data_IF_192596510576
#
_entry.id   IF_192596510576
#
_cell.length_a   1.000
_cell.length_b   1.000
_cell.length_c   1.000
_cell.angle_alpha   90.00
_cell.angle_beta   90.00
_cell.angle_gamma   90.00
#
_symmetry.space_group_name_H-M   'P 1'
#
loop_
_entity.id
_entity.type
_entity.pdbx_description
1 polymer ?
#
# COMPACT_ATOMS: atom_id res chain seq x y z
N UNK A 1 -57.13 -37.67 -15.81
CA UNK A 1 -56.72 -36.91 -14.54
C UNK A 1 -55.85 -37.53 -13.46
N UNK A 2 -54.89 -36.59 -12.90
CA UNK A 2 -54.47 -37.11 -11.55
C UNK A 2 -55.07 -38.11 -10.57
N UNK A 3 -53.65 -38.93 -10.44
CA UNK A 3 -52.50 -38.75 -9.65
C UNK A 3 -51.90 -40.21 -8.91
N UNK A 4 -50.91 -40.33 -8.47
CA UNK A 4 -50.03 -39.27 -8.30
C UNK A 4 -48.19 -40.09 -8.41
N UNK A 5 -47.54 -40.72 -7.21
CA UNK A 5 -45.89 -41.46 -7.59
C UNK A 5 -46.04 -42.68 -6.80
N UNK A 6 -45.12 -43.17 -7.01
CA UNK A 6 -44.35 -44.64 -6.40
C UNK A 6 -43.19 -45.09 -6.58
N UNK A 7 -42.13 -44.18 -5.67
CA UNK A 7 -40.58 -45.56 -5.65
C UNK A 7 -39.92 -45.85 -7.26
N UNK A 8 -38.85 -44.87 -7.63
CA UNK A 8 -37.83 -45.46 -8.28
C UNK A 8 -37.15 -46.65 -7.58
N UNK A 9 -36.51 -47.80 -8.19
CA UNK A 9 -35.91 -48.02 -8.92
C UNK A 9 -34.31 -48.10 -8.14
N UNK A 10 -33.39 -49.30 -8.44
CA UNK A 10 -32.29 -49.19 -7.69
C UNK A 10 -31.24 -50.04 -8.47
N UNK A 11 -30.25 -50.00 -9.28
CA UNK A 11 -29.40 -50.59 -10.08
C UNK A 11 -27.95 -50.02 -10.42
N UNK A 12 -27.27 -50.81 -9.53
CA UNK A 12 -25.55 -50.34 -9.70
C UNK A 12 -25.22 -51.03 -11.06
N UNK A 13 -24.36 -50.50 -11.59
CA UNK A 13 -22.86 -51.33 -12.35
C UNK A 13 -22.03 -50.28 -12.51
N UNK A 14 -20.77 -50.10 -12.29
CA UNK A 14 -19.95 -49.82 -12.84
C UNK A 14 -19.69 -48.94 -14.47
N UNK A 15 -18.89 -48.04 -14.56
CA UNK A 15 -17.12 -48.02 -14.34
C UNK A 15 -16.80 -46.43 -14.23
N UNK A 16 -15.40 -46.43 -13.80
CA UNK A 16 -14.70 -44.95 -14.24
C UNK A 16 -14.22 -44.67 -12.93
N UNK A 17 -13.01 -45.21 -12.51
CA UNK A 17 -12.10 -44.58 -11.05
C UNK A 17 -11.69 -42.88 -11.56
N UNK A 18 -12.45 -42.18 -11.35
CA UNK A 18 -11.70 -40.97 -10.78
C UNK A 18 -11.99 -40.50 -9.23
N UNK A 19 -10.60 -41.02 -8.70
CA UNK A 19 -10.92 -40.00 -7.43
C UNK A 19 -10.24 -38.58 -7.86
N UNK A 20 -11.22 -37.53 -7.62
CA UNK A 20 -11.54 -36.68 -7.79
C UNK A 20 -10.02 -35.93 -6.88
N UNK A 21 -9.10 -35.83 -7.31
CA UNK A 21 -7.51 -34.93 -7.02
C UNK A 21 -8.55 -33.52 -6.70
N UNK A 22 -8.42 -33.61 -5.86
CA UNK A 22 -8.80 -32.42 -5.29
C UNK A 22 -7.40 -31.60 -5.41
N UNK A 23 -7.58 -30.27 -6.46
CA UNK A 23 -6.16 -29.66 -6.82
C UNK A 23 -5.63 -28.71 -5.26
N UNK A 24 -4.73 -29.21 -4.55
CA UNK A 24 -4.55 -28.29 -3.79
C UNK A 24 -4.29 -27.40 -3.77
N UNK A 25 -5.57 -26.65 -2.81
CA UNK A 25 -5.46 -25.49 -2.19
C UNK A 25 -4.35 -25.28 -0.88
N UNK A 26 -2.89 -25.27 -1.35
CA UNK A 26 -1.41 -25.51 -0.46
C UNK A 26 -1.52 -25.12 0.70
N UNK A 27 -2.89 -25.36 1.83
CA UNK A 27 -2.68 -25.20 3.11
C UNK A 27 -2.73 -23.31 3.82
N UNK A 28 -2.15 -22.34 2.92
CA UNK A 28 -2.72 -21.14 3.70
C UNK A 28 -3.67 -20.99 4.49
N UNK A 29 -3.36 -20.46 5.56
CA UNK A 29 -4.46 -20.09 6.48
C UNK A 29 -3.39 -18.96 7.40
N UNK A 30 -4.98 -18.10 7.63
CA UNK A 30 -4.92 -16.81 8.03
C UNK A 30 -5.35 -16.83 9.55
N UNK A 31 -4.29 -16.53 10.47
CA UNK A 31 -5.54 -16.53 12.04
C UNK A 31 -5.51 -14.57 13.13
N UNK A 32 -5.98 -14.18 12.85
CA UNK A 32 -6.29 -13.15 14.27
C UNK A 32 -5.15 -13.34 15.07
N UNK A 33 -4.24 -12.48 15.33
CA UNK A 33 -3.39 -12.79 16.68
C UNK A 33 -3.68 -12.04 17.78
N UNK A 34 -4.04 -10.70 17.17
CA UNK A 34 -4.38 -9.66 17.79
C UNK A 34 -5.94 -8.20 17.51
N UNK A 35 -6.51 -7.81 18.03
CA UNK A 35 -7.69 -6.93 17.44
C UNK A 35 -7.28 -5.98 18.77
N UNK A 36 -7.41 -4.43 18.99
CA UNK A 36 -7.16 -3.35 19.52
C UNK A 36 -7.81 -2.25 19.10
N UNK A 37 -8.69 -1.68 19.75
CA UNK A 37 -9.70 -0.35 19.45
C UNK A 37 -8.68 0.93 19.12
N UNK A 38 -8.84 1.63 18.05
CA UNK A 38 -8.31 2.82 18.27
C UNK A 38 -8.80 4.23 18.49
N UNK A 39 -8.01 4.93 19.81
CA UNK A 39 -9.05 5.75 20.22
C UNK A 39 -8.08 6.97 19.80
N UNK A 40 -8.84 7.46 18.83
CA UNK A 40 -9.04 9.13 18.10
C UNK A 40 -9.06 10.06 18.81
N UNK A 41 -8.54 10.93 18.73
CA UNK A 41 -8.88 12.18 19.81
C UNK A 41 -10.10 13.01 19.27
N UNK A 42 -10.46 12.90 17.94
CA UNK A 42 -11.42 13.35 17.56
C UNK A 42 -11.93 12.14 16.02
N UNK A 43 -13.44 12.14 16.12
CA UNK A 43 -13.86 10.83 15.29
C UNK A 43 -13.37 10.94 13.65
N UNK A 44 -13.04 10.30 13.08
CA UNK A 44 -12.13 10.40 11.49
C UNK A 44 -13.68 10.61 10.87
N UNK A 45 -14.44 11.29 9.99
CA UNK A 45 -14.61 11.22 8.74
C UNK A 45 -14.10 10.34 8.01
N UNK A 46 -13.27 10.56 7.22
CA UNK A 46 -11.64 9.66 6.65
C UNK A 46 -10.26 9.45 7.22
N UNK A 47 -9.87 8.38 7.06
CA UNK A 47 -8.01 8.36 7.33
C UNK A 47 -7.97 8.91 5.66
N UNK A 48 -6.98 9.54 5.55
CA UNK A 48 -6.42 10.00 4.81
C UNK A 48 -5.16 9.31 4.13
N UNK A 49 -3.87 9.38 5.52
CA UNK A 49 -3.24 8.05 5.04
C UNK A 49 -2.74 7.56 6.64
N UNK A 50 -1.81 5.85 6.22
CA UNK A 50 -0.88 5.52 7.37
C UNK A 50 0.29 5.11 6.82
N UNK A 51 0.86 5.22 8.28
CA UNK A 51 2.76 5.58 7.99
C UNK A 51 3.09 4.34 9.08
N UNK A 52 3.23 3.29 8.58
CA UNK A 52 4.43 2.21 9.86
C UNK A 52 6.08 3.09 9.91
N UNK A 53 6.11 2.54 11.01
CA UNK A 53 7.60 3.39 11.35
C UNK A 53 8.86 2.58 12.49
N UNK A 54 9.72 2.46 12.16
CA UNK A 54 11.16 1.58 12.32
C UNK A 54 11.15 0.90 13.69
N UNK A 55 9.70 1.61 14.93
CA UNK A 55 9.69 0.90 16.21
C UNK A 55 7.96 -0.20 16.15
N UNK A 56 8.09 -0.33 15.52
CA UNK A 56 6.56 -0.94 15.22
C UNK A 56 5.36 0.19 15.67
N UNK A 57 5.42 1.26 15.76
CA UNK A 57 4.21 2.66 15.68
C UNK A 57 3.59 2.66 14.45
N UNK A 58 2.35 3.40 14.46
CA UNK A 58 2.01 3.81 13.32
C UNK A 58 1.60 5.11 12.73
N UNK A 59 1.74 6.21 12.14
CA UNK A 59 1.50 6.95 11.95
C UNK A 59 0.02 7.49 11.25
N UNK A 60 -1.71 7.95 11.88
CA UNK A 60 -2.81 8.16 10.85
C UNK A 60 -2.85 9.81 10.96
N UNK A 61 -2.95 10.02 9.45
CA UNK A 61 -3.46 11.23 9.11
C UNK A 61 -4.74 11.24 8.59
N UNK A 62 -5.62 12.21 9.23
CA UNK A 62 -7.29 11.65 9.23
C UNK A 62 -7.67 13.01 8.48
N UNK A 63 -9.02 13.10 8.61
CA UNK A 63 -10.23 14.35 8.95
C UNK A 63 -10.60 14.10 9.24
N UNK A 64 -11.23 15.18 10.07
CA UNK A 64 -12.86 15.08 11.17
C UNK A 64 -13.28 16.45 10.53
N UNK A 65 -14.57 16.60 11.26
CA UNK A 65 -15.17 17.78 11.37
C UNK A 65 -14.84 19.01 11.83
N UNK A 66 -15.35 20.09 11.18
CA UNK A 66 -14.79 21.31 11.98
C UNK A 66 -15.28 21.98 13.57
N UNK A 67 -15.04 22.72 14.02
CA UNK A 67 -15.70 23.63 15.33
C UNK A 67 -16.67 24.18 14.59
N UNK A 68 -16.46 24.54 13.71
CA UNK A 68 -17.61 25.10 12.65
C UNK A 68 -18.04 23.68 11.29
N UNK A 69 -19.58 24.18 11.15
CA UNK A 69 -19.93 23.14 10.31
C UNK A 69 -19.74 22.90 8.99
N UNK A 70 -19.61 24.09 8.36
CA UNK A 70 -18.81 23.92 7.16
C UNK A 70 -17.55 23.89 7.04
N UNK A 71 -16.32 23.29 7.79
CA UNK A 71 -15.32 22.96 7.32
C UNK A 71 -14.74 21.91 8.31
N UNK A 72 -13.78 21.31 7.59
CA UNK A 72 -13.56 20.17 8.33
C UNK A 72 -11.84 20.33 8.69
N UNK A 73 -10.78 19.50 9.57
CA UNK A 73 -9.53 19.57 10.12
C UNK A 73 -9.11 18.13 9.90
N UNK A 74 -7.37 18.89 9.72
CA UNK A 74 -6.34 17.58 9.42
C UNK A 74 -6.22 17.12 10.53
N UNK A 75 -6.16 15.96 10.72
CA UNK A 75 -5.40 15.40 12.22
C UNK A 75 -4.45 14.90 12.21
N UNK A 76 -3.59 14.34 13.09
CA UNK A 76 -2.38 13.66 12.97
C UNK A 76 -2.40 12.77 14.39
N UNK A 77 -2.55 11.36 14.47
CA UNK A 77 -2.38 10.87 15.41
C UNK A 77 -0.99 9.46 15.37
N UNK A 78 -0.44 9.31 16.66
CA UNK A 78 0.65 8.64 16.39
C UNK A 78 0.20 7.40 17.44
N UNK A 79 -0.16 6.22 17.01
CA UNK A 79 -0.33 5.29 17.72
C UNK A 79 0.62 3.85 18.03
N UNK A 80 1.01 3.19 19.31
CA UNK A 80 2.28 2.46 19.65
C UNK A 80 1.49 0.91 18.58
N UNK A 81 2.52 0.21 18.91
CA UNK A 81 2.56 -1.07 18.22
C UNK A 81 1.36 -2.44 18.73
N UNK A 82 0.05 -1.72 19.50
CA UNK A 82 -0.71 -2.16 20.54
C UNK A 82 -1.69 -1.13 19.69
N UNK A 83 -2.17 0.11 19.06
CA UNK A 83 -3.22 1.00 19.12
C UNK A 83 -3.66 1.92 20.18
N UNK A 84 -2.32 2.22 21.29
CA UNK A 84 -2.80 3.16 22.38
C UNK A 84 -2.15 4.42 21.49
N UNK A 85 -2.78 5.38 21.69
CA UNK A 85 -2.53 6.80 21.13
C UNK A 85 -0.93 7.67 22.02
N UNK A 86 0.02 7.81 21.90
CA UNK A 86 0.75 8.36 22.48
C UNK A 86 0.98 10.06 21.85
N UNK A 87 0.34 10.53 20.61
CA UNK A 87 0.48 11.90 20.60
C UNK A 87 -0.94 12.05 19.71
N UNK A 88 -1.44 13.14 19.76
CA UNK A 88 -2.60 13.72 18.77
C UNK A 88 -2.27 15.35 18.46
N UNK A 89 -2.53 16.04 17.28
CA UNK A 89 -1.98 17.45 17.04
C UNK A 89 -3.20 17.48 15.67
N UNK A 90 -3.69 18.25 15.73
CA UNK A 90 -4.52 19.13 14.54
C UNK A 90 -3.22 19.57 13.54
N UNK A 91 -3.45 19.38 12.01
CA UNK A 91 -2.38 19.96 11.63
C UNK A 91 -2.77 21.37 10.76
N UNK A 92 -4.49 21.48 10.26
CA UNK A 92 -4.77 22.48 9.69
C UNK A 92 -6.59 22.18 9.87
N UNK A 93 -7.18 23.06 9.27
CA UNK A 93 -8.70 23.45 9.13
C UNK A 93 -8.89 23.75 7.72
N UNK A 94 -9.80 23.52 7.05
CA UNK A 94 -9.79 23.80 5.26
C UNK A 94 -11.97 23.85 4.97
N UNK A 95 -11.75 23.97 4.21
CA UNK A 95 -13.66 24.03 3.38
C UNK A 95 -13.29 22.79 2.62
N UNK A 96 -13.95 21.43 2.54
CA UNK A 96 -13.90 20.46 1.81
C UNK A 96 -14.54 20.43 0.39
N UNK A 97 -15.42 21.52 0.50
CA UNK A 97 -15.65 22.48 -0.96
C UNK A 97 -15.29 23.51 -1.31
N UNK A 98 -13.92 23.89 -0.74
CA UNK A 98 -13.05 24.99 -1.24
C UNK A 98 -12.50 24.36 -2.53
N UNK A 99 -11.36 25.43 -3.27
CA UNK A 99 -10.47 25.32 -4.28
C UNK A 99 -9.33 24.80 -3.28
N UNK A 100 -9.08 24.52 -2.16
CA UNK A 100 -7.80 24.35 -1.75
C UNK A 100 -7.97 22.75 -0.97
N UNK A 101 -7.03 22.07 -1.25
CA UNK A 101 -6.75 20.72 -1.19
C UNK A 101 -5.79 19.59 -0.24
N UNK A 102 -6.07 19.80 1.24
CA UNK A 102 -4.96 19.62 2.10
C UNK A 102 -4.34 18.83 1.94
N UNK A 103 -3.01 18.40 1.98
CA UNK A 103 -2.17 17.02 1.98
C UNK A 103 -1.04 17.12 3.28
N UNK A 104 -1.49 16.46 3.94
CA UNK A 104 -0.20 15.62 4.88
C UNK A 104 0.39 14.37 4.81
N UNK A 105 2.17 15.06 5.29
CA UNK A 105 2.87 13.34 4.77
C UNK A 105 4.10 13.34 5.73
N UNK A 106 4.45 12.01 6.18
CA UNK A 106 5.41 12.07 7.37
C UNK A 106 6.83 11.43 6.46
N UNK A 107 7.75 11.98 7.23
CA UNK A 107 8.84 11.67 6.74
C UNK A 107 9.20 10.64 7.79
N UNK A 108 10.12 9.86 7.41
CA UNK A 108 11.15 9.11 8.52
C UNK A 108 12.33 9.48 8.81
N UNK A 109 13.12 9.41 9.43
CA UNK A 109 14.02 9.48 9.90
C UNK A 109 14.57 8.14 11.07
N UNK A 110 15.75 8.26 11.00
CA UNK A 110 16.47 6.97 12.20
C UNK A 110 15.65 7.00 13.38
N UNK A 111 15.84 7.97 14.11
CA UNK A 111 15.43 8.79 15.57
C UNK A 111 14.21 9.67 16.00
N UNK A 112 13.58 9.88 14.80
CA UNK A 112 12.48 10.84 14.70
C UNK A 112 11.60 11.23 13.69
N UNK A 113 10.04 11.83 13.41
CA UNK A 113 9.51 12.10 11.96
C UNK A 113 9.55 13.25 11.81
N UNK A 114 9.22 13.85 10.74
CA UNK A 114 8.93 15.18 10.31
C UNK A 114 7.13 14.47 9.89
N UNK A 115 6.69 15.43 10.43
CA UNK A 115 5.02 15.53 9.85
C UNK A 115 5.30 17.10 9.23
N UNK A 116 4.43 17.20 7.41
CA UNK A 116 4.62 17.88 7.04
C UNK A 116 2.93 18.12 6.57
N UNK A 117 2.82 19.23 7.01
CA UNK A 117 1.30 20.03 6.32
C UNK A 117 1.24 20.84 4.95
N UNK A 118 0.51 20.41 4.38
CA UNK A 118 0.29 21.98 3.31
C UNK A 118 -1.09 22.43 3.27
N UNK A 119 -1.31 23.18 3.07
CA UNK A 119 -2.98 23.95 3.18
C UNK A 119 -3.38 23.58 1.65
N UNK A 120 -2.66 23.29 0.89
CA UNK A 120 -3.12 22.91 -0.47
C UNK A 120 -2.07 22.24 -1.86
N UNK A 121 -2.09 20.76 -2.04
CA UNK A 121 -1.56 20.21 -2.84
C UNK A 121 -1.13 20.34 -4.40
N UNK A 122 -2.04 21.39 -4.89
CA UNK A 122 -1.86 21.87 -6.35
C UNK A 122 -0.43 23.15 -6.45
N UNK A 123 -0.45 23.49 -5.46
CA UNK A 123 1.15 24.53 -4.91
C UNK A 123 1.95 23.84 -4.39
N UNK A 124 1.40 23.63 -3.51
CA UNK A 124 2.45 23.08 -2.32
C UNK A 124 3.67 23.87 -1.42
N UNK A 125 3.10 25.70 -2.04
CA UNK A 125 4.27 26.45 -1.85
C UNK A 125 4.40 26.69 -0.19
N UNK A 126 3.43 26.18 0.39
CA UNK A 126 3.48 26.78 1.76
C UNK A 126 3.42 25.60 2.86
N UNK A 127 4.56 25.38 3.06
CA UNK A 127 4.72 24.10 4.16
C UNK A 127 5.01 23.97 5.15
N UNK A 128 4.17 23.63 6.72
CA UNK A 128 4.32 23.53 7.88
C UNK A 128 4.88 22.00 8.45
N UNK A 129 6.06 22.49 8.76
CA UNK A 129 7.12 20.83 9.29
C UNK A 129 6.72 21.04 10.78
N UNK A 130 6.44 19.94 11.77
CA UNK A 130 6.35 19.38 13.02
C UNK A 130 7.07 18.17 13.10
N UNK A 131 8.26 18.38 14.06
CA UNK A 131 9.32 17.38 14.01
C UNK A 131 9.48 16.46 15.77
N UNK A 132 8.59 14.88 15.15
CA UNK A 132 8.19 14.56 16.74
C UNK A 132 9.17 12.85 17.13
N UNK A 133 9.78 12.96 18.12
CA UNK A 133 10.12 11.37 18.35
C UNK A 133 8.82 10.32 18.37
N UNK A 134 9.38 9.18 18.16
CA UNK A 134 8.28 8.03 17.70
C UNK A 134 7.51 6.99 19.11
N UNK A 135 8.29 8.23 20.13
CA UNK A 135 7.43 8.55 21.55
C UNK A 135 6.38 9.39 21.51
N UNK A 136 5.96 10.28 20.19
CA UNK A 136 4.89 11.45 20.29
C UNK A 136 5.90 12.97 20.73
N UNK A 137 7.03 12.79 21.34
CA UNK A 137 7.64 13.64 22.09
C UNK A 137 8.15 15.12 20.91
N UNK A 138 7.05 15.81 20.62
CA UNK A 138 8.04 17.13 19.92
C UNK A 138 9.30 17.31 20.46
N UNK A 139 10.45 17.52 19.12
CA UNK A 139 11.23 18.27 19.52
C UNK A 139 11.56 19.52 19.34
N UNK A 140 10.74 20.09 18.34
CA UNK A 140 10.85 22.00 18.18
C UNK A 140 9.86 22.28 17.83
N UNK A 141 9.15 23.79 18.19
CA UNK A 141 8.55 24.68 17.38
C UNK A 141 8.00 24.33 16.02
N UNK A 142 6.90 23.99 15.77
CA UNK A 142 6.28 23.75 14.18
C UNK A 142 6.96 25.10 13.35
N UNK A 143 7.29 24.87 12.28
CA UNK A 143 7.78 25.90 11.42
C UNK A 143 7.67 25.40 10.21
N UNK A 144 6.67 26.97 10.16
CA UNK A 144 6.35 27.47 8.61
C UNK A 144 6.90 27.83 7.49
N UNK A 145 7.37 27.23 6.21
CA UNK A 145 8.20 27.79 5.00
C UNK A 145 7.44 28.43 3.93
N UNK A 146 7.58 29.37 3.36
CA UNK A 146 7.37 29.53 1.92
C UNK A 146 8.58 28.35 1.01
N UNK A 147 7.77 27.88 0.02
CA UNK A 147 8.10 26.90 -1.05
C UNK A 147 8.28 27.90 -2.49
N UNK A 148 9.00 27.44 -3.33
CA UNK A 148 9.02 27.77 -5.04
C UNK A 148 8.33 26.80 -5.11
N UNK A 149 7.04 27.02 -6.17
CA UNK A 149 6.43 26.06 -7.12
C UNK A 149 7.38 25.08 -7.36
N UNK A 150 7.04 23.39 -7.23
CA UNK A 150 7.86 22.07 -7.87
C UNK A 150 8.79 21.84 -6.83
N UNK A 151 9.04 22.93 -5.87
CA UNK A 151 10.09 22.64 -4.53
C UNK A 151 9.66 21.68 -3.44
N UNK A 152 8.36 21.14 -3.85
CA UNK A 152 7.97 20.42 -2.50
C UNK A 152 8.03 18.89 -3.05
N UNK A 153 8.60 18.30 -2.49
CA UNK A 153 8.50 16.15 -2.92
C UNK A 153 7.21 15.37 -2.23
N UNK A 154 6.83 14.58 -2.86
CA UNK A 154 5.59 13.76 -2.10
C UNK A 154 6.68 12.78 -1.20
N UNK A 155 6.20 12.19 -0.45
CA UNK A 155 7.15 11.09 0.38
C UNK A 155 6.56 10.38 0.68
N UNK A 156 7.00 8.97 0.46
CA UNK A 156 6.45 7.28 0.11
C UNK A 156 7.37 6.69 1.46
N UNK A 157 7.60 6.22 2.12
CA UNK A 157 7.81 5.01 2.73
C UNK A 157 7.62 3.36 2.04
N UNK A 158 8.87 3.20 1.89
CA UNK A 158 8.95 2.29 0.98
C UNK A 158 10.53 1.15 1.40
N UNK A 159 10.15 0.12 2.66
CA UNK A 159 11.33 -0.51 3.03
C UNK A 159 11.62 -0.04 4.42
N UNK A 160 13.38 0.29 4.00
CA UNK A 160 13.89 1.37 4.96
C UNK A 160 14.46 1.96 4.50
N UNK A 161 13.32 2.62 3.55
CA UNK A 161 13.83 3.79 2.77
C UNK A 161 12.67 4.95 2.74
N UNK A 162 13.01 6.41 2.81
CA UNK A 162 12.01 7.14 2.48
C UNK A 162 12.48 7.45 0.74
N UNK A 163 11.38 7.33 0.02
CA UNK A 163 11.70 8.01 -1.45
C UNK A 163 10.63 9.82 -1.72
N UNK A 164 11.78 10.56 -1.82
CA UNK A 164 10.99 12.09 -2.43
C UNK A 164 11.01 12.53 -3.01
N UNK A 165 10.32 12.17 -3.85
CA UNK A 165 10.13 12.21 -5.37
C UNK A 165 9.45 13.48 -5.65
N UNK A 166 9.88 14.52 -6.91
CA UNK A 166 9.30 16.05 -7.03
C UNK A 166 8.10 15.83 -7.41
N UNK A 167 7.24 16.68 -6.55
CA UNK A 167 5.85 16.72 -7.08
C UNK A 167 5.44 17.06 -8.38
N UNK A 168 5.75 18.61 -8.55
CA UNK A 168 5.90 19.66 -9.83
C UNK A 168 6.82 19.92 -9.96
N UNK A 169 6.66 20.61 -11.90
CA UNK A 169 7.32 21.01 -12.66
C UNK A 169 7.33 22.32 -13.14
N UNK A 170 7.80 23.07 -13.24
CA UNK A 170 7.84 24.98 -14.70
C UNK A 170 7.82 23.80 -15.42
N UNK A 171 8.95 23.36 -16.03
CA UNK A 171 8.86 22.73 -17.51
C UNK A 171 8.53 20.90 -17.80
N UNK A 172 8.52 20.66 -18.73
CA UNK A 172 7.67 19.79 -19.57
C UNK A 172 8.76 18.04 -20.17
N UNK A 173 9.24 18.49 -18.91
CA UNK A 173 10.58 17.41 -18.54
C UNK A 173 9.81 16.08 -18.64
N UNK A 174 10.21 14.54 -18.94
CA UNK A 174 10.00 13.24 -18.99
C UNK A 174 10.69 13.52 -16.93
N UNK A 175 11.84 13.78 -16.99
CA UNK A 175 12.77 13.04 -16.09
C UNK A 175 12.02 14.30 -14.76
N UNK A 176 11.81 13.70 -13.48
CA UNK A 176 11.49 13.43 -12.42
C UNK A 176 12.78 13.93 -11.69
N UNK A 177 13.24 14.83 -10.34
CA UNK A 177 14.14 14.87 -9.83
C UNK A 177 13.66 13.94 -8.86
N UNK A 178 14.88 12.75 -7.95
CA UNK A 178 14.01 11.74 -6.76
C UNK A 178 15.17 11.95 -5.62
N UNK A 179 14.67 11.68 -4.79
CA UNK A 179 15.99 11.76 -3.55
C UNK A 179 15.85 9.92 -2.62
N UNK A 180 16.40 9.69 -2.64
CA UNK A 180 16.61 8.72 -1.85
C UNK A 180 17.53 8.52 -0.38
N UNK A 181 16.63 8.10 0.71
CA UNK A 181 17.10 8.21 1.97
C UNK A 181 17.12 6.83 2.93
N UNK A 182 18.02 6.37 3.01
CA UNK A 182 17.74 4.89 3.84
C UNK A 182 17.67 5.38 5.33
N UNK A 183 16.98 5.11 6.08
CA UNK A 183 15.96 5.69 7.24
C UNK A 183 17.19 5.46 8.41
N UNK A 184 17.54 3.79 8.35
CA UNK A 184 18.37 4.14 9.83
C UNK A 184 19.69 4.13 9.81
N UNK A 185 20.29 4.62 8.42
CA UNK A 185 21.65 5.34 8.03
C UNK A 185 21.42 6.63 8.14
N UNK A 186 20.51 7.03 7.47
CA UNK A 186 20.25 8.58 7.10
C UNK A 186 21.36 9.22 5.75
N UNK A 187 22.16 8.18 5.15
CA UNK A 187 22.76 7.95 3.93
C UNK A 187 21.34 8.51 2.86
N UNK A 188 21.50 8.95 2.25
CA UNK A 188 20.36 9.55 1.02
C UNK A 188 21.12 9.96 -0.79
N UNK A 189 20.68 10.03 -1.64
CA UNK A 189 21.20 10.17 -2.95
C UNK A 189 20.12 10.74 -3.73
N UNK A 190 20.16 11.39 -4.39
CA UNK A 190 19.45 12.12 -5.76
C UNK A 190 19.70 11.56 -6.86
N UNK A 191 18.64 11.06 -7.75
CA UNK A 191 18.33 10.89 -8.64
C UNK A 191 17.70 11.81 -10.12
N UNK A 192 18.16 11.42 -10.85
CA UNK A 192 17.23 11.39 -12.21
C UNK A 192 16.53 10.20 -12.67
N UNK A 193 15.21 10.38 -12.62
CA UNK A 193 14.11 8.96 -13.32
C UNK A 193 13.39 9.99 -14.49
N UNK A 194 13.15 9.14 -15.60
CA UNK A 194 12.66 9.46 -16.52
C UNK A 194 11.25 9.32 -16.29
N UNK A 195 10.59 8.50 -15.93
CA UNK A 195 9.18 7.99 -15.54
C UNK A 195 8.67 8.64 -14.41
N UNK A 196 7.42 9.60 -14.66
CA UNK A 196 6.70 10.22 -13.67
C UNK A 196 6.00 9.27 -12.90
N UNK A 197 5.97 7.89 -13.00
CA UNK A 197 4.73 6.72 -12.52
C UNK A 197 5.81 5.66 -12.02
N UNK A 198 7.25 5.77 -11.56
CA UNK A 198 7.79 4.53 -11.46
C UNK A 198 7.77 4.03 -10.05
N UNK A 199 7.40 2.75 -10.41
CA UNK A 199 7.42 2.12 -9.20
C UNK A 199 8.69 1.94 -7.98
N UNK A 200 8.37 1.83 -6.98
CA UNK A 200 9.67 1.57 -5.85
C UNK A 200 8.84 0.86 -4.64
N UNK A 201 9.95 -0.63 -4.37
CA UNK A 201 9.47 -1.56 -3.60
C UNK A 201 10.87 -2.04 -3.21
N UNK A 202 10.93 -2.58 -2.14
CA UNK A 202 11.77 -3.95 -1.31
C UNK A 202 12.04 -4.97 -1.86
N UNK A 203 13.11 -5.29 -1.91
CA UNK A 203 13.65 -6.73 -2.02
C UNK A 203 13.95 -7.40 -0.83
N UNK A 204 14.02 -8.96 -0.63
CA UNK A 204 13.85 -9.53 0.63
C UNK A 204 15.19 -8.90 1.37
N UNK A 205 16.46 -8.69 0.66
CA UNK A 205 17.48 -8.95 1.40
C UNK A 205 17.59 -6.82 2.07
N UNK A 206 16.19 -6.44 1.41
CA UNK A 206 16.12 -4.64 2.34
C UNK A 206 16.91 -4.07 1.33
N UNK A 207 17.16 -4.18 -0.25
CA UNK A 207 17.53 -3.11 -0.84
C UNK A 207 16.74 -2.55 -1.50
N UNK A 208 16.59 -1.13 -1.78
CA UNK A 208 15.48 -0.34 -2.81
C UNK A 208 15.47 -1.08 -3.82
N UNK A 209 14.48 -1.85 -4.32
CA UNK A 209 13.80 -1.35 -6.23
C UNK A 209 13.45 -0.25 -6.45
N UNK A 210 13.84 0.40 -7.78
CA UNK A 210 13.13 1.04 -8.27
C UNK A 210 12.60 0.36 -10.18
N UNK A 211 11.35 0.23 -10.36
CA UNK A 211 11.22 0.11 -11.33
C UNK A 211 10.65 1.29 -12.29
N UNK A 212 10.99 1.48 -13.89
CA UNK A 212 10.69 2.65 -14.65
C UNK A 212 10.52 1.95 -15.94
N UNK A 213 9.59 2.98 -16.41
CA UNK A 213 9.96 2.98 -18.19
C UNK A 213 11.30 3.98 -18.54
N UNK A 214 12.26 3.77 -18.90
CA UNK A 214 13.23 4.44 -19.86
C UNK A 214 13.17 4.95 -20.51
N UNK A 215 13.87 6.20 -21.54
CA UNK A 215 13.83 6.89 -22.59
C UNK A 215 13.99 6.38 -23.55
N UNK A 216 14.38 4.90 -23.95
CA UNK A 216 14.18 4.09 -25.05
C UNK A 216 12.88 3.09 -25.29
N UNK A 217 12.14 3.23 -23.98
CA UNK A 217 10.69 2.58 -23.82
C UNK A 217 11.28 1.14 -22.90
N UNK A 218 12.13 0.55 -22.77
CA UNK A 218 13.08 -0.30 -22.22
C UNK A 218 12.11 -0.35 -20.67
N UNK A 219 11.77 -1.67 -19.91
CA UNK A 219 12.02 -1.58 -18.28
C UNK A 219 13.41 -1.98 -17.68
N UNK A 220 13.55 -0.55 -17.05
CA UNK A 220 14.99 -0.62 -16.39
C UNK A 220 14.30 -0.64 -14.60
N UNK A 221 15.12 -1.28 -14.08
CA UNK A 221 15.34 -1.70 -12.42
C UNK A 221 16.75 -1.29 -12.03
N UNK A 222 16.16 0.02 -10.82
CA UNK A 222 17.54 0.33 -10.56
C UNK A 222 17.71 -0.06 -8.99
N UNK A 223 18.55 -1.22 -8.43
CA UNK A 223 18.50 -0.89 -6.83
C UNK A 223 19.50 -0.49 -5.86
N UNK A 224 19.48 -0.14 -5.04
CA UNK A 224 20.07 0.68 -4.29
C UNK A 224 19.91 -0.37 -2.53
N UNK A 225 21.41 -0.71 -2.32
CA UNK A 225 21.36 -1.18 -0.88
C UNK A 225 21.65 -0.16 0.34
N UNK A 226 21.70 -0.52 1.87
CA UNK A 226 21.71 0.25 2.65
C UNK A 226 22.97 1.14 2.59
N UNK A 227 23.82 1.15 1.91
CA UNK A 227 24.63 1.58 1.59
C UNK A 227 25.24 2.86 0.64
N UNK A 228 24.07 3.04 -0.43
CA UNK A 228 23.35 3.73 -1.44
C UNK A 228 24.40 3.55 -2.61
N UNK A 229 24.92 2.39 -2.53
CA UNK A 229 25.34 2.11 -4.08
C UNK A 229 24.38 1.59 -5.12
N UNK A 230 24.30 1.73 -6.29
CA UNK A 230 23.72 1.22 -7.23
C UNK A 230 24.06 0.12 -8.12
N UNK A 231 23.24 -0.79 -8.68
CA UNK A 231 22.89 -1.19 -9.86
C UNK A 231 21.94 -0.99 -10.81
N UNK A 232 22.06 -1.53 -11.85
CA UNK A 232 20.93 -0.90 -13.14
C UNK A 232 20.92 -2.24 -14.25
N UNK A 233 19.82 -2.56 -14.13
CA UNK A 233 19.34 -3.70 -15.06
C UNK A 233 18.15 -2.95 -16.48
N UNK A 234 18.79 -3.05 -17.66
CA UNK A 234 17.80 -2.66 -18.55
C UNK A 234 17.34 -4.13 -19.56
N UNK A 235 15.94 -3.95 -19.49
CA UNK A 235 15.05 -4.84 -19.98
C UNK A 235 14.22 -4.45 -21.20
N UNK A 236 14.86 -5.29 -22.74
CA UNK A 236 14.61 -4.53 -23.86
C UNK A 236 13.33 -5.28 -24.32
N UNK A 237 12.15 -4.68 -24.42
CA UNK A 237 10.82 -5.82 -24.76
C UNK A 237 9.69 -4.93 -24.37
N UNK A 238 8.71 -5.19 -25.34
CA UNK A 238 6.91 -4.68 -25.14
C UNK A 238 6.23 -4.87 -23.61
N UNK A 239 7.59 -4.93 -22.38
CA UNK A 239 6.78 -5.45 -21.15
C UNK A 239 5.70 -4.24 -20.76
N UNK A 240 5.74 -3.34 -20.92
CA UNK A 240 4.87 -2.29 -20.71
C UNK A 240 3.69 -2.06 -21.12
N UNK A 241 3.50 -2.39 -22.75
CA UNK A 241 2.50 -2.26 -23.60
C UNK A 241 1.67 -0.77 -23.44
N UNK A 242 2.81 0.60 -23.14
CA UNK A 242 2.33 1.64 -23.20
C UNK A 242 1.90 2.32 -21.90
N UNK A 243 1.83 1.33 -20.10
CA UNK A 243 1.43 1.85 -19.21
C UNK A 243 2.62 1.61 -18.42
N UNK A 244 2.85 1.92 -16.97
CA UNK A 244 3.49 1.85 -16.40
C UNK A 244 3.69 0.69 -15.10
N UNK A 245 4.80 0.15 -14.32
CA UNK A 245 4.90 -0.08 -13.21
C UNK A 245 4.09 0.35 -12.09
N UNK A 246 2.80 -0.10 -11.33
CA UNK A 246 2.03 0.43 -10.41
C UNK A 246 2.30 0.11 -9.28
N UNK A 247 2.78 -0.95 -8.57
CA UNK A 247 3.11 -1.27 -7.97
C UNK A 247 3.65 -2.63 -7.95
N UNK A 248 4.67 -3.39 -7.12
CA UNK A 248 5.03 -4.27 -7.03
C UNK A 248 5.70 -5.45 -5.29
N UNK A 249 5.59 -6.34 -5.24
CA UNK A 249 6.01 -7.30 -4.17
C UNK A 249 6.98 -8.04 -4.20
N UNK A 250 8.00 -8.57 -3.35
CA UNK A 250 8.76 -10.01 -3.34
C UNK A 250 8.74 -10.92 -2.69
N UNK A 251 8.85 -12.13 -3.40
CA UNK A 251 9.39 -13.05 -2.36
C UNK A 251 10.15 -14.16 -2.47
N UNK A 252 10.96 -14.00 -2.73
CA UNK A 252 12.77 -14.89 -2.43
C UNK A 252 13.11 -13.87 -3.31
N UNK A 253 13.83 -14.22 -4.27
CA UNK A 253 14.50 -13.82 -5.73
C UNK A 253 13.53 -13.29 -6.83
N UNK A 254 12.64 -13.23 -6.67
CA UNK A 254 11.13 -12.98 -7.68
C UNK A 254 10.63 -11.67 -7.19
N UNK A 255 10.70 -10.53 -8.42
CA UNK A 255 9.39 -9.37 -7.87
C UNK A 255 8.61 -9.84 -8.64
N UNK A 256 6.90 -9.65 -8.35
CA UNK A 256 5.98 -9.42 -8.82
C UNK A 256 5.62 -8.21 -9.51
N UNK A 257 5.90 -7.41 -10.30
CA UNK A 257 5.38 -6.40 -11.28
C UNK A 257 4.23 -6.12 -11.51
N UNK A 258 3.33 -5.54 -11.40
CA UNK A 258 1.87 -5.30 -11.97
C UNK A 258 2.42 -4.09 -12.89
N UNK A 259 1.43 -4.37 -13.99
CA UNK A 259 1.42 -3.33 -15.02
C UNK A 259 -0.41 -3.51 -15.19
N UNK A 260 -0.84 -2.40 -15.05
CA UNK A 260 -2.30 -1.89 -15.15
C UNK A 260 -2.90 -2.09 -16.45
N UNK A 261 -3.86 -2.73 -16.57
CA UNK A 261 -4.45 -2.63 -18.12
C UNK A 261 -6.09 -2.14 -18.04
N UNK A 262 -6.54 -2.27 -17.13
CA UNK A 262 -7.78 -1.85 -17.14
C UNK A 262 -8.23 -1.15 -15.47
N UNK A 263 -9.31 -1.15 -14.96
CA UNK A 263 -9.36 -1.06 -13.94
C UNK A 263 -9.42 -2.82 -13.20
N UNK A 264 -10.01 -3.67 -13.70
CA UNK A 264 -10.02 -4.74 -13.51
C UNK A 264 -9.28 -5.97 -13.86
N UNK A 265 -8.37 -5.57 -14.66
CA UNK A 265 -7.21 -6.23 -15.25
C UNK A 265 -6.19 -5.73 -15.06
N UNK A 266 -4.88 -6.35 -14.52
CA UNK A 266 -3.75 -5.90 -14.65
C UNK A 266 -3.05 -7.50 -15.16
N UNK A 267 -1.53 -7.44 -15.84
CA UNK A 267 -0.26 -8.06 -15.93
C UNK A 267 0.12 -8.24 -14.79
N UNK A 268 0.79 -9.32 -14.71
CA UNK A 268 2.23 -9.63 -13.04
C UNK A 268 3.52 -10.04 -14.08
N UNK A 269 4.76 -9.33 -14.07
CA UNK A 269 5.55 -9.84 -14.73
C UNK A 269 6.49 -10.46 -13.55
N UNK A 270 7.12 -11.35 -13.91
CA UNK A 270 7.78 -12.36 -12.84
C UNK A 270 9.40 -12.14 -13.05
N UNK A 271 9.84 -10.89 -12.46
CA UNK A 271 11.02 -10.68 -12.41
C UNK A 271 12.29 -11.28 -11.07
N UNK A 272 13.18 -12.14 -12.09
CA UNK A 272 14.56 -13.29 -11.01
C UNK A 272 15.06 -11.89 -10.77
N UNK A 273 15.24 -11.72 -9.62
CA UNK A 273 16.30 -10.75 -9.59
C UNK A 273 17.50 -10.80 -9.47
N UNK A 274 17.95 -12.12 -9.29
CA UNK A 274 19.23 -13.06 -9.16
C UNK A 274 20.09 -13.43 -10.69
N UNK A 275 18.72 -13.58 -11.80
CA UNK A 275 19.19 -13.80 -13.02
C UNK A 275 19.13 -12.41 -14.06
N UNK A 276 18.34 -11.64 -13.37
CA UNK A 276 18.13 -10.02 -13.68
C UNK A 276 17.63 -10.22 -15.38
N UNK A 277 16.22 -11.30 -14.91
CA UNK A 277 15.24 -11.18 -16.56
C UNK A 277 13.64 -11.28 -15.88
N UNK A 278 12.79 -10.86 -16.75
CA UNK A 278 11.73 -11.52 -16.30
C UNK A 278 11.74 -12.90 -17.29
N UNK A 279 10.81 -13.58 -16.32
CA UNK A 279 11.18 -15.35 -16.29
C UNK A 279 9.48 -15.97 -17.03
N UNK A 280 8.44 -15.12 -16.45
CA UNK A 280 7.12 -15.50 -17.14
C UNK A 280 6.34 -14.16 -16.59
N UNK A 281 5.15 -14.15 -17.44
CA UNK A 281 4.06 -13.12 -17.00
C UNK A 281 2.21 -13.60 -17.19
N UNK A 282 1.85 -13.29 -15.70
CA UNK A 282 0.43 -13.77 -15.68
C UNK A 282 -0.39 -12.80 -15.89
N UNK A 283 -1.75 -12.82 -15.96
CA UNK A 283 -2.91 -11.65 -16.01
C UNK A 283 -3.52 -11.98 -14.23
N UNK A 284 -3.77 -11.20 -13.96
CA UNK A 284 -4.45 -10.61 -12.77
C UNK A 284 -5.82 -10.17 -12.81
N UNK A 285 -7.05 -10.59 -12.64
CA UNK A 285 -8.42 -9.67 -12.37
C UNK A 285 -8.86 -9.70 -11.05
N UNK A 286 -9.41 -8.53 -10.91
CA UNK A 286 -9.89 -7.94 -9.77
C UNK A 286 -11.15 -9.02 -9.36
N UNK A 287 -11.29 -9.26 -7.83
CA UNK A 287 -12.73 -10.38 -7.76
C UNK A 287 -13.96 -10.03 -8.27
N UNK A 288 -14.17 -8.84 -8.22
CA UNK A 288 -15.51 -8.38 -8.68
C UNK A 288 -15.64 -6.92 -9.49
N UNK A 289 -16.41 -7.23 -10.87
CA UNK A 289 -17.13 -6.54 -11.78
C UNK A 289 -16.82 -4.46 -11.38
N UNK A 290 -17.06 -4.28 -10.01
CA UNK A 290 -17.05 -2.80 -9.11
C UNK A 290 -15.71 -2.54 -8.11
N UNK A 291 -14.51 -3.53 -8.83
CA UNK A 291 -13.42 -3.75 -7.60
C UNK A 291 -12.69 -2.90 -8.32
N UNK A 292 -11.46 -2.91 -8.26
CA UNK A 292 -10.04 -2.58 -8.92
C UNK A 292 -9.09 -2.97 -8.05
N UNK A 293 -8.08 -3.54 -9.00
CA UNK A 293 -6.87 -4.13 -8.30
C UNK A 293 -5.93 -2.91 -7.85
N UNK A 294 -5.99 -3.04 -6.25
CA UNK A 294 -5.26 -1.32 -6.21
C UNK A 294 -3.87 -1.48 -5.63
N UNK A 295 -3.27 -2.82 -5.23
CA UNK A 295 -2.10 -3.17 -5.06
C UNK A 295 -2.09 -4.83 -4.84
N UNK A 296 -0.69 -5.15 -4.96
CA UNK A 296 0.12 -6.37 -4.90
C UNK A 296 0.68 -6.71 -3.75
N UNK A 297 0.86 -7.49 -2.67
CA UNK A 297 1.82 -7.22 -1.43
C UNK A 297 2.05 -8.86 -0.98
N UNK A 298 2.63 -8.87 -0.50
CA UNK A 298 3.82 -10.35 0.14
C UNK A 298 3.76 -9.91 1.23
N UNK A 299 3.42 -11.16 2.20
CA UNK A 299 3.60 -11.91 3.52
C UNK A 299 4.03 -13.06 3.94
N UNK A 300 5.73 -13.02 4.02
CA UNK A 300 6.27 -14.77 3.74
C UNK A 300 5.81 -14.90 2.68
N UNK A 301 6.15 -16.02 2.36
CA UNK A 301 5.84 -17.08 1.05
C UNK A 301 4.46 -16.32 0.64
N UNK A 302 3.57 -15.75 0.70
CA UNK A 302 2.44 -15.55 0.41
C UNK A 302 2.44 -14.24 -0.35
N UNK A 303 1.58 -14.26 -2.09
CA UNK A 303 0.85 -13.08 -2.41
C UNK A 303 -0.48 -13.03 -2.64
N UNK A 304 -0.85 -11.83 -2.10
CA UNK A 304 -1.69 -11.01 -2.21
C UNK A 304 -2.22 -10.13 -3.16
N UNK A 305 -3.58 -10.05 -3.69
CA UNK A 305 -3.73 -8.88 -3.97
C UNK A 305 -4.57 -7.83 -3.40
N UNK A 306 -4.38 -7.12 -3.01
CA UNK A 306 -5.46 -5.72 -2.36
C UNK A 306 -6.39 -5.01 -3.49
N UNK A 307 -7.55 -5.30 -3.21
CA UNK A 307 -8.78 -5.23 -3.95
C UNK A 307 -9.40 -3.81 -3.55
N UNK A 308 -9.62 -2.86 -4.56
CA UNK A 308 -10.11 -1.71 -3.69
C UNK A 308 -11.72 -1.11 -4.18
N UNK A 309 -12.43 -1.08 -3.40
CA UNK A 309 -14.34 -0.42 -3.65
C UNK A 309 -14.10 0.77 -3.02
N UNK A 310 -15.97 1.32 -3.76
CA UNK A 310 -16.00 2.39 -2.96
C UNK A 310 -17.31 2.11 -2.34
N UNK A 311 -17.14 2.58 -1.24
CA UNK A 311 -18.49 2.06 -0.36
C UNK A 311 -19.11 3.53 -0.67
N UNK A 312 -20.64 2.95 -1.18
CA UNK A 312 -21.50 4.24 -1.44
C UNK A 312 -22.37 4.53 -0.01
N UNK A 313 -22.30 3.68 1.17
CA UNK A 313 -23.08 4.66 1.91
C UNK A 313 -22.34 4.56 3.32
N UNK A 314 -20.99 4.43 3.03
CA UNK A 314 -20.30 5.42 4.08
C UNK A 314 -19.53 6.53 3.39
N UNK A 315 -19.26 6.79 2.22
CA UNK A 315 -18.56 7.20 1.11
C UNK A 315 -17.35 7.75 1.62
N UNK A 316 -16.92 6.20 1.13
CA UNK A 316 -15.35 6.24 1.61
C UNK A 316 -14.78 5.01 0.93
N UNK A 317 -13.65 4.87 0.38
CA UNK A 317 -12.87 4.01 -0.17
C UNK A 317 -12.62 2.90 0.96
N UNK A 318 -12.65 1.48 0.18
CA UNK A 318 -12.40 0.08 1.15
C UNK A 318 -11.45 -0.78 0.37
N UNK A 319 -11.18 -1.52 1.44
CA UNK A 319 -10.17 -2.89 0.75
C UNK A 319 -10.27 -3.88 0.69
N UNK A 320 -10.77 -4.94 0.45
CA UNK A 320 -10.34 -6.53 0.83
C UNK A 320 -8.94 -6.97 0.50
N UNK A 321 -8.55 -8.01 1.25
CA UNK A 321 -7.10 -9.13 0.76
C UNK A 321 -7.67 -10.18 0.10
N UNK A 322 -7.05 -10.57 -0.85
CA UNK A 322 -7.32 -12.21 -1.19
C UNK A 322 -6.19 -12.78 -1.20
N UNK A 323 -5.77 -14.03 -1.09
CA UNK A 323 -4.72 -14.79 -1.10
C UNK A 323 -4.94 -15.20 -2.99
N UNK A 324 -3.59 -15.11 -3.66
CA UNK A 324 -2.78 -15.54 -5.05
C UNK A 324 -1.98 -16.95 -5.12
N UNK A 325 -2.73 -17.70 -5.86
CA UNK A 325 -2.09 -18.76 -5.96
C UNK A 325 -1.49 -18.79 -7.26
N UNK A 326 -0.55 -20.38 -7.40
CA UNK A 326 0.36 -20.17 -8.56
C UNK A 326 -0.08 -19.72 -9.82
N UNK A 327 -1.58 -19.85 -10.15
CA UNK A 327 -2.35 -19.21 -11.75
C UNK A 327 -3.17 -17.95 -11.31
N UNK A 328 -2.68 -17.14 -10.18
CA UNK A 328 -2.88 -15.85 -9.73
C UNK A 328 -4.68 -15.62 -9.98
N UNK A 329 -5.20 -16.81 -9.46
CA UNK A 329 -6.89 -17.30 -8.91
C UNK A 329 -6.84 -16.70 -7.55
N UNK A 330 -7.83 -15.67 -7.33
CA UNK A 330 -8.02 -15.04 -6.43
C UNK A 330 -8.52 -15.72 -5.36
N UNK A 331 -8.75 -15.78 -4.13
CA UNK A 331 -9.37 -16.24 -2.93
C UNK A 331 -9.51 -15.16 -1.55
N UNK A 332 -10.40 -15.16 -1.57
CA UNK A 332 -10.83 -13.81 -0.48
C UNK A 332 -10.50 -14.29 0.93
N UNK A 333 -9.64 -13.42 1.62
CA UNK A 333 -9.25 -13.59 3.13
C UNK A 333 -10.30 -13.32 4.13
N UNK A 334 -10.46 -14.28 5.65
CA UNK A 334 -11.54 -13.25 6.29
C UNK A 334 -11.06 -12.65 6.94
N UNK A 335 -11.44 -11.02 6.86
CA UNK A 335 -10.92 -10.05 8.36
C UNK A 335 -11.58 -10.39 9.27
N UNK A 336 -11.66 -9.55 10.17
CA UNK A 336 -12.74 -9.50 11.28
C UNK A 336 -13.70 -8.77 11.44
N UNK A 337 -13.88 -7.86 9.54
CA UNK A 337 -14.80 -6.89 9.72
C UNK A 337 -14.93 -7.03 8.51
N UNK A 338 -15.60 -6.56 7.57
CA UNK A 338 -16.32 -7.14 6.09
C UNK A 338 -15.06 -6.54 5.36
N UNK A 339 -14.53 -5.49 6.12
CA UNK A 339 -13.48 -4.45 5.22
C UNK A 339 -11.92 -4.06 5.67
N UNK A 340 -11.11 -3.65 5.21
CA UNK A 340 -9.98 -2.54 5.99
C UNK A 340 -10.27 -1.50 5.02
N UNK A 341 -9.68 -0.08 5.73
CA UNK A 341 -9.15 1.02 5.45
C UNK A 341 -7.82 1.37 5.18
N UNK A 342 -7.01 -0.19 5.25
CA UNK A 342 -5.30 0.05 5.25
C UNK A 342 -5.00 -1.17 5.45
N UNK A 343 -3.92 -1.65 5.12
CA UNK A 343 -3.14 -2.74 5.05
C UNK A 343 -1.51 -2.64 4.89
N UNK A 344 -0.98 -3.03 6.06
CA UNK A 344 0.59 -3.13 6.10
C UNK A 344 0.74 -5.10 5.96
N UNK A 345 2.41 -5.16 5.55
CA UNK A 345 2.29 -6.33 5.94
C UNK A 345 3.85 -6.90 6.53
N UNK A 346 4.22 -7.44 7.59
CA UNK A 346 5.77 -7.92 7.74
C UNK A 346 5.89 -9.20 6.56
N UNK A 347 7.20 -9.05 6.00
CA UNK A 347 7.07 -10.04 5.28
C UNK A 347 8.92 -11.02 5.66
N UNK A 348 8.96 -10.12 6.97
CA UNK A 348 10.19 -11.70 7.78
C UNK A 348 9.21 -12.35 8.86
N UNK A 349 8.22 -11.91 9.82
CA UNK A 349 7.37 -12.33 10.47
C UNK A 349 6.36 -12.83 9.93
N UNK A 350 5.57 -12.67 8.65
CA UNK A 350 4.38 -12.97 7.55
C UNK A 350 3.16 -12.85 8.20
N UNK A 351 3.14 -11.61 8.87
CA UNK A 351 2.09 -10.99 9.21
C UNK A 351 1.59 -9.83 8.59
N UNK A 352 0.06 -9.81 8.69
CA UNK A 352 -0.96 -8.63 8.14
C UNK A 352 -1.17 -7.89 9.23
N UNK A 353 -0.67 -6.46 9.07
CA UNK A 353 -1.46 -5.47 10.04
C UNK A 353 -2.99 -4.83 9.87
N UNK A 354 -3.74 -4.56 9.73
CA UNK A 354 -5.11 -3.78 9.14
C UNK A 354 -5.67 -2.03 9.96
N UNK A 355 -6.19 -1.28 9.24
CA UNK A 355 -6.87 -0.73 9.88
C UNK A 355 -8.59 -1.30 9.73
N UNK A 356 -9.38 -1.53 10.40
CA UNK A 356 -10.73 -1.91 10.55
C UNK A 356 -11.80 -1.08 11.01
N UNK A 357 -12.84 -1.16 10.43
CA UNK A 357 -13.76 -0.08 11.39
C UNK A 357 -15.24 -1.21 11.53
N UNK A 358 -15.63 -1.22 12.55
CA UNK A 358 -17.22 -1.75 12.78
C UNK A 358 -18.03 -0.46 12.33
N UNK A 359 -18.75 -1.33 11.14
CA UNK A 359 -19.60 -0.04 10.21
C UNK A 359 -20.93 -0.03 11.24
N UNK A 360 -21.35 -0.91 12.36
CA UNK A 360 -22.59 -0.83 13.28
C UNK A 360 -22.12 0.92 14.18
N UNK A 361 -20.95 0.66 14.84
CA UNK A 361 -20.81 1.76 15.92
C UNK A 361 -19.50 2.58 15.53
N UNK A 362 -19.32 2.85 14.43
CA UNK A 362 -18.20 3.57 14.05
C UNK A 362 -16.79 3.52 14.73
N UNK A 363 -16.74 2.11 15.65
CA UNK A 363 -15.69 2.11 16.25
C UNK A 363 -14.49 1.38 15.16
N UNK A 364 -13.16 2.49 15.40
CA UNK A 364 -11.73 1.74 14.53
C UNK A 364 -11.04 0.61 15.31
N UNK A 365 -10.16 -0.24 14.72
CA UNK A 365 -9.63 -1.37 15.28
C UNK A 365 -8.19 -1.25 14.16
N UNK A 366 -7.46 -2.12 14.95
CA UNK A 366 -6.10 -2.23 14.60
C UNK A 366 -6.35 -3.35 14.56
N UNK A 367 -6.18 -4.35 13.33
CA UNK A 367 -6.15 -5.75 13.63
C UNK A 367 -4.72 -6.63 12.90
N UNK A 368 -4.09 -7.20 13.99
CA UNK A 368 -2.85 -7.99 13.30
C UNK A 368 -3.35 -9.58 13.09
N UNK A 369 -2.90 -10.25 11.81
CA UNK A 369 -3.01 -11.60 11.67
C UNK A 369 -1.72 -12.18 11.20
N UNK A 370 -1.51 -13.13 11.15
CA UNK A 370 -0.45 -14.64 10.74
C UNK A 370 -0.80 -15.23 9.84
N UNK A 371 0.02 -15.37 8.56
CA UNK A 371 -0.14 -15.71 7.40
C UNK A 371 0.87 -16.98 8.16
N UNK A 372 0.19 -17.73 7.27
CA UNK A 372 0.81 -19.47 7.30
C UNK A 372 0.34 -19.98 6.12
N UNK A 373 2.04 -19.92 5.12
CA UNK A 373 1.68 -21.11 3.99
C UNK A 373 2.08 -22.86 4.87
N UNK A 374 1.12 -23.70 4.78
CA UNK A 374 1.46 -25.20 5.61
C UNK A 374 2.55 -25.78 4.66
N UNK A 375 3.15 -26.18 4.94
CA UNK A 375 4.17 -27.69 4.71
C UNK A 375 3.69 -28.88 3.68
#
# INVERSE_FOLDING_TARGET
MKRLLGLLLAMMVMMGGMAGAQASTDNVSMQLIRMNPLAFRKEPVELYSVTHTPNGSFVVIYFAEGEKTELQEMWMELFDSVGTSLLSAKLGEFDPNGEQIPHGQIILKKDRFICEYYPDITSMEVCTQTVYRYTGKRIQKPTTKKLKFGAAPYAQHVGDYMVEKQAHSEDETPFRTVKITHIASGKSKKLMIYDWSFCAFPDQDGNLLIAQQNEKGNLEIRSYNAAMQESIVELSGDFLQNENVRDAACIGQTAYMRIRLTNEKSEILLYDITQQKITDSQTLLAVDDNSYIAEIKAAGAVLLSVDGYWNRELQRQKYQINLLNEHFETSRLTLQHESCLYIFTDVEQADITTIEMDEKSHSYFVCSYSISAGE
#
